data_IF_180442886076
#
_entry.id   IF_180442886076
#
_cell.length_a   1.000
_cell.length_b   1.000
_cell.length_c   1.000
_cell.angle_alpha   90.00
_cell.angle_beta   90.00
_cell.angle_gamma   90.00
#
_symmetry.space_group_name_H-M   'P 1'
#
loop_
_entity.id
_entity.type
_entity.pdbx_description
1 polymer ?
#
# COMPACT_ATOMS: atom_id res chain seq x y z
N UNK A 1 61.40 -19.99 -21.38
CA UNK A 1 62.25 -18.89 -20.27
C UNK A 1 60.71 -18.46 -20.12
N UNK A 2 59.95 -19.26 -19.42
CA UNK A 2 58.45 -18.46 -18.54
C UNK A 2 58.33 -17.52 -17.02
N UNK A 3 58.31 -16.60 -17.20
CA UNK A 3 58.49 -15.90 -16.25
C UNK A 3 56.64 -16.12 -15.44
N UNK A 4 56.85 -16.21 -14.27
CA UNK A 4 55.84 -16.36 -13.31
C UNK A 4 55.47 -14.91 -12.65
N UNK A 5 54.34 -14.44 -13.32
CA UNK A 5 54.06 -13.13 -12.64
C UNK A 5 53.91 -13.30 -11.37
N UNK A 6 54.22 -13.47 -10.00
CA UNK A 6 54.24 -13.21 -8.91
C UNK A 6 52.74 -12.44 -8.55
N UNK A 7 51.29 -13.17 -8.47
CA UNK A 7 50.53 -12.27 -7.98
C UNK A 7 50.39 -11.93 -6.97
N UNK A 8 50.23 -10.13 -6.41
CA UNK A 8 50.73 -9.77 -5.47
C UNK A 8 49.58 -10.31 -4.11
N UNK A 9 49.57 -10.58 -3.00
CA UNK A 9 49.08 -10.98 -1.72
C UNK A 9 47.81 -10.01 -1.45
N UNK A 10 46.09 -10.52 -1.68
CA UNK A 10 45.34 -9.63 -1.84
C UNK A 10 45.29 -8.84 -0.17
N UNK A 11 45.04 -8.08 -0.24
CA UNK A 11 44.90 -7.32 0.59
C UNK A 11 43.57 -7.34 1.94
N UNK A 12 44.37 -7.02 3.46
CA UNK A 12 43.55 -7.00 4.62
C UNK A 12 42.07 -7.33 3.67
N UNK A 13 41.20 -6.12 3.47
CA UNK A 13 40.16 -5.60 2.51
C UNK A 13 39.33 -6.63 1.85
N UNK A 14 40.45 -7.03 0.89
CA UNK A 14 40.11 -8.05 -0.10
C UNK A 14 39.63 -9.75 0.52
N UNK A 15 40.54 -10.12 1.61
CA UNK A 15 40.79 -10.90 2.38
C UNK A 15 39.49 -11.07 3.54
N UNK A 16 38.74 -10.14 4.06
CA UNK A 16 37.91 -10.01 4.96
C UNK A 16 36.10 -9.95 4.04
N UNK A 17 36.50 -9.19 2.82
CA UNK A 17 35.58 -9.62 1.85
C UNK A 17 35.23 -11.08 1.08
N UNK A 18 36.21 -11.75 0.83
CA UNK A 18 35.95 -13.32 1.13
C UNK A 18 35.91 -14.10 1.52
N UNK A 19 36.27 -13.89 2.98
CA UNK A 19 35.62 -14.33 4.62
C UNK A 19 34.21 -14.27 4.36
N UNK A 20 33.77 -13.30 4.39
CA UNK A 20 32.21 -12.76 4.35
C UNK A 20 31.41 -13.43 3.58
N UNK A 21 31.72 -13.84 1.63
CA UNK A 21 31.46 -14.35 0.98
C UNK A 21 31.45 -16.02 1.17
N UNK A 22 32.62 -16.12 1.71
CA UNK A 22 32.73 -18.21 1.82
C UNK A 22 31.49 -18.35 3.08
N UNK A 23 31.43 -17.30 3.87
CA UNK A 23 30.75 -17.51 5.20
C UNK A 23 29.51 -16.53 5.50
N UNK A 24 28.70 -16.57 4.21
CA UNK A 24 27.86 -15.89 3.92
C UNK A 24 26.73 -15.87 5.00
N UNK A 25 26.29 -17.33 5.47
CA UNK A 25 25.55 -17.90 6.30
C UNK A 25 25.35 -17.42 7.29
N UNK A 26 26.81 -17.05 8.34
CA UNK A 26 26.80 -16.43 9.36
C UNK A 26 26.48 -15.20 9.20
N UNK A 27 26.62 -14.76 8.35
CA UNK A 27 26.58 -13.41 8.17
C UNK A 27 24.89 -12.71 8.08
N UNK A 28 24.38 -13.71 7.49
CA UNK A 28 23.01 -13.80 6.99
C UNK A 28 22.32 -14.40 8.48
N UNK A 29 22.85 -15.00 9.17
CA UNK A 29 21.93 -15.86 10.87
C UNK A 29 22.50 -14.79 11.69
N UNK A 30 23.77 -14.16 11.94
CA UNK A 30 24.33 -12.92 13.21
C UNK A 30 23.45 -11.76 12.94
N UNK A 31 23.83 -11.19 11.60
CA UNK A 31 23.11 -10.07 11.36
C UNK A 31 21.61 -10.02 10.60
N UNK A 32 21.93 -10.13 9.17
CA UNK A 32 20.63 -10.12 8.49
C UNK A 32 19.46 -10.20 9.05
N UNK A 33 19.06 -11.46 9.89
CA UNK A 33 18.37 -11.92 10.48
C UNK A 33 17.28 -11.52 11.37
N UNK A 34 18.31 -11.06 13.22
CA UNK A 34 18.48 -9.99 13.85
C UNK A 34 17.83 -8.85 13.50
N UNK A 35 18.63 -8.49 12.56
CA UNK A 35 18.33 -7.08 12.25
C UNK A 35 16.83 -7.14 11.45
N UNK A 36 16.68 -7.80 10.53
CA UNK A 36 15.39 -7.82 10.07
C UNK A 36 14.18 -8.20 11.05
N UNK A 37 14.21 -9.09 11.97
CA UNK A 37 13.21 -9.18 13.06
C UNK A 37 13.06 -7.86 13.89
N UNK A 38 14.31 -7.02 13.89
CA UNK A 38 14.00 -5.90 15.08
C UNK A 38 13.83 -4.67 13.93
N UNK A 39 13.49 -4.83 12.51
CA UNK A 39 13.09 -3.94 11.73
C UNK A 39 11.54 -3.90 11.59
N UNK A 40 11.17 -5.63 11.44
CA UNK A 40 10.06 -5.75 10.95
C UNK A 40 9.02 -5.37 12.45
N UNK A 41 9.58 -5.57 13.73
CA UNK A 41 9.01 -5.80 14.79
C UNK A 41 8.69 -4.33 15.19
N UNK A 42 9.86 -2.55 15.14
CA UNK A 42 9.14 -1.69 15.24
C UNK A 42 8.11 -1.30 14.08
N UNK A 43 8.16 -1.58 12.54
CA UNK A 43 7.03 -1.53 11.52
C UNK A 43 6.02 -2.09 12.57
N UNK A 44 5.71 -3.05 12.85
CA UNK A 44 4.51 -3.49 13.79
C UNK A 44 4.26 -2.74 14.36
N UNK A 45 5.09 -2.24 15.62
CA UNK A 45 4.84 -1.74 16.82
C UNK A 45 4.29 -0.13 16.44
N UNK A 46 5.32 0.30 15.56
CA UNK A 46 4.53 1.78 14.52
C UNK A 46 3.13 1.33 14.00
N UNK A 47 2.75 0.38 13.88
CA UNK A 47 1.66 0.33 13.37
C UNK A 47 0.63 -0.01 14.03
N UNK A 48 0.95 -0.46 14.99
CA UNK A 48 -0.04 -0.73 16.04
C UNK A 48 -0.37 -0.02 17.05
N UNK A 49 0.42 1.23 17.20
CA UNK A 49 0.88 2.62 17.83
C UNK A 49 -0.14 3.50 17.16
N UNK A 50 -0.39 3.32 15.52
CA UNK A 50 -1.05 4.37 14.80
C UNK A 50 -2.92 3.75 14.88
N UNK A 51 -2.53 2.53 15.18
CA UNK A 51 -4.54 2.09 14.58
C UNK A 51 -4.85 1.75 16.43
N UNK A 52 -3.89 2.15 17.39
CA UNK A 52 -4.89 2.45 18.76
C UNK A 52 -4.69 4.18 18.54
N UNK A 53 -3.98 4.58 18.06
CA UNK A 53 -4.40 6.23 17.79
C UNK A 53 -5.39 6.53 16.89
N UNK A 54 -5.67 5.23 16.40
CA UNK A 54 -6.77 5.44 14.96
C UNK A 54 -8.12 6.78 15.80
N UNK A 55 -8.28 7.57 14.82
CA UNK A 55 -9.45 8.87 14.75
C UNK A 55 -9.93 8.87 13.35
N UNK A 56 -10.83 7.75 13.21
CA UNK A 56 -12.06 7.85 12.19
C UNK A 56 -13.11 9.31 12.35
N UNK A 57 -13.12 9.37 13.15
CA UNK A 57 -13.93 11.22 13.57
C UNK A 57 -13.21 12.19 12.31
N UNK A 58 -11.85 12.15 12.27
CA UNK A 58 -11.11 13.18 11.44
C UNK A 58 -10.44 13.23 10.33
N UNK A 59 -11.10 12.18 9.45
CA UNK A 59 -10.93 11.45 7.93
C UNK A 59 -11.38 12.41 7.35
N UNK A 60 -12.63 13.61 7.90
CA UNK A 60 -12.63 14.57 6.80
C UNK A 60 -11.82 15.60 6.83
N UNK A 61 -11.16 15.91 7.85
CA UNK A 61 -10.31 17.10 8.27
C UNK A 61 -9.00 16.86 7.31
N UNK A 62 -8.55 15.36 7.49
CA UNK A 62 -7.31 15.17 6.62
C UNK A 62 -7.71 14.70 5.52
N UNK A 63 -8.99 14.87 4.82
CA UNK A 63 -9.30 15.07 3.79
C UNK A 63 -9.06 15.89 2.74
N UNK A 64 -9.73 17.61 4.05
CA UNK A 64 -9.27 18.44 3.10
C UNK A 64 -8.05 18.91 3.24
N UNK A 65 -7.22 18.34 4.16
CA UNK A 65 -5.39 18.85 4.08
C UNK A 65 -5.64 18.41 2.40
N UNK A 66 -5.58 16.75 2.47
CA UNK A 66 -5.00 16.30 0.82
C UNK A 66 -5.68 17.45 -0.22
N UNK A 67 -7.11 17.79 -0.09
CA UNK A 67 -7.31 18.66 -1.21
C UNK A 67 -6.66 20.23 -1.14
N UNK A 68 -6.37 20.61 -0.24
CA UNK A 68 -5.38 21.95 0.07
C UNK A 68 -4.50 22.01 -0.88
N UNK A 69 -3.77 20.41 -0.14
CA UNK A 69 -2.42 20.53 -1.15
C UNK A 69 -2.47 20.19 -2.41
N UNK A 70 -3.42 19.57 -3.15
CA UNK A 70 -3.78 19.33 -4.55
C UNK A 70 -4.24 21.06 -5.08
N UNK A 71 -4.79 21.68 -4.31
CA UNK A 71 -5.13 23.24 -4.68
C UNK A 71 -3.74 24.20 -4.84
N UNK A 72 -3.38 23.86 -3.57
CA UNK A 72 -1.75 24.71 -3.92
C UNK A 72 -1.17 24.32 -4.64
N UNK A 73 -0.86 23.26 -4.90
CA UNK A 73 -0.44 22.51 -6.74
C UNK A 73 -1.24 23.49 -7.66
N UNK A 74 -2.55 23.21 -8.13
CA UNK A 74 -2.93 23.60 -9.01
C UNK A 74 -3.07 25.51 -9.42
N UNK A 75 -2.58 25.78 -8.08
CA UNK A 75 -2.93 27.11 -8.20
C UNK A 75 -1.39 27.59 -9.10
N UNK A 76 -0.14 26.82 -8.99
CA UNK A 76 1.42 26.95 -9.68
C UNK A 76 1.22 27.28 -10.56
N UNK A 77 1.84 28.25 -11.45
CA UNK A 77 2.22 28.95 -13.10
C UNK A 77 2.59 27.36 -13.69
N UNK A 78 1.92 27.18 -14.73
CA UNK A 78 1.89 25.79 -15.53
C UNK A 78 3.82 25.43 -15.73
N UNK A 79 4.07 26.52 -16.18
CA UNK A 79 5.55 26.59 -16.41
C UNK A 79 6.69 25.47 -15.25
N UNK A 80 6.01 26.31 -13.81
CA UNK A 80 6.72 25.84 -12.96
C UNK A 80 6.28 24.09 -12.44
N UNK A 81 5.23 23.82 -12.89
CA UNK A 81 4.59 22.65 -11.99
C UNK A 81 4.90 21.55 -12.46
N UNK A 82 5.60 20.52 -11.41
CA UNK A 82 5.89 19.55 -11.57
C UNK A 82 4.58 17.99 -11.64
N UNK A 83 4.98 17.01 -12.30
CA UNK A 83 4.19 16.03 -11.55
C UNK A 83 3.31 15.46 -10.35
N UNK A 84 2.37 15.62 -10.18
CA UNK A 84 1.56 15.23 -8.65
C UNK A 84 2.31 13.81 -8.65
N UNK A 85 2.84 12.97 -7.30
CA UNK A 85 2.74 11.82 -6.63
C UNK A 85 2.40 11.25 -5.18
N UNK A 86 2.15 10.47 -4.85
CA UNK A 86 1.57 10.35 -3.87
C UNK A 86 3.53 10.41 -2.53
N UNK A 87 3.43 11.06 -1.25
CA UNK A 87 4.32 11.12 -0.86
C UNK A 87 4.72 9.85 -0.12
N UNK A 88 4.31 8.71 -0.40
CA UNK A 88 4.24 7.29 0.22
C UNK A 88 5.86 7.09 -0.38
N UNK A 89 6.86 6.73 0.28
CA UNK A 89 8.02 6.30 -0.06
C UNK A 89 8.15 5.05 -0.82
N UNK A 90 9.11 5.08 -1.30
CA UNK A 90 9.23 3.95 -2.66
C UNK A 90 9.75 2.48 -2.21
N UNK A 91 10.41 2.69 -1.07
CA UNK A 91 10.56 1.49 -0.62
C UNK A 91 9.68 0.60 0.10
N UNK A 92 9.05 1.52 0.58
CA UNK A 92 7.37 0.88 0.55
C UNK A 92 6.34 0.32 -0.43
N UNK A 93 6.81 0.48 -1.58
CA UNK A 93 6.25 0.01 -2.76
C UNK A 93 6.85 -1.39 -3.47
N UNK A 94 5.36 -2.34 -3.67
CA UNK A 94 6.00 -3.42 -4.40
C UNK A 94 6.34 -2.97 -5.66
N UNK A 95 6.86 -1.91 -6.04
CA UNK A 95 7.65 -2.09 -7.49
C UNK A 95 9.24 -2.47 -7.52
N UNK A 96 9.22 -3.15 -8.80
CA UNK A 96 10.87 -3.61 -9.02
C UNK A 96 11.44 -2.35 -9.64
N UNK A 97 10.82 -1.65 -10.05
CA UNK A 97 11.36 -0.15 -10.52
C UNK A 97 11.16 1.20 -9.41
N UNK A 98 12.40 2.38 -9.13
CA UNK A 98 12.11 2.92 -8.21
C UNK A 98 11.82 4.38 -9.55
N UNK A 99 10.77 4.62 -8.90
CA UNK A 99 10.78 6.04 -9.77
C UNK A 99 10.84 7.48 -9.15
N UNK A 100 11.03 8.02 -10.05
CA UNK A 100 12.08 9.73 -9.59
C UNK A 100 11.21 10.39 -8.94
N UNK A 101 10.33 10.40 -7.88
CA UNK A 101 9.53 10.94 -6.85
C UNK A 101 10.30 12.56 -6.54
N UNK A 102 11.58 12.36 -6.36
CA UNK A 102 12.87 14.26 -6.67
C UNK A 102 11.72 14.53 -7.49
N UNK A 103 11.17 14.38 -9.13
CA UNK A 103 10.94 15.29 -9.96
C UNK A 103 9.66 15.44 -9.77
N UNK A 104 8.67 15.21 -8.50
CA UNK A 104 7.39 15.40 -8.61
C UNK A 104 6.67 16.14 -7.12
N UNK A 105 6.13 16.82 -7.30
CA UNK A 105 5.43 17.30 -5.77
C UNK A 105 4.83 16.52 -5.52
N UNK A 106 5.14 16.39 -3.81
CA UNK A 106 4.76 14.59 -3.26
C UNK A 106 3.70 15.64 -2.25
N UNK A 107 2.16 14.56 -2.31
CA UNK A 107 1.20 14.77 -1.68
C UNK A 107 0.81 13.49 -0.36
N UNK A 108 1.46 14.19 0.79
CA UNK A 108 0.91 13.27 1.91
C UNK A 108 -0.39 12.74 1.98
N UNK A 109 -0.56 11.46 2.14
CA UNK A 109 -1.93 10.78 1.92
C UNK A 109 -2.25 9.99 3.11
N UNK A 110 -1.61 10.64 4.69
CA UNK A 110 -1.74 9.85 5.74
C UNK A 110 -3.11 9.20 6.62
N UNK A 111 -3.96 8.45 5.29
CA UNK A 111 -5.20 8.32 6.17
C UNK A 111 -5.16 6.68 6.09
N UNK A 112 -5.07 6.02 7.21
CA UNK A 112 -4.72 4.25 7.65
C UNK A 112 -5.63 3.94 8.73
N UNK A 113 -6.93 4.45 8.83
CA UNK A 113 -8.14 4.13 9.39
C UNK A 113 -8.89 3.54 9.19
N UNK A 114 -10.19 2.33 9.84
CA UNK A 114 -10.93 1.52 9.35
C UNK A 114 -11.97 2.68 9.71
N UNK A 115 -12.99 3.22 8.91
CA UNK A 115 -13.49 4.20 9.03
C UNK A 115 -15.40 3.54 9.13
N UNK A 116 -15.21 2.35 8.99
CA UNK A 116 -17.27 2.32 9.32
C UNK A 116 -17.17 0.71 8.77
N UNK A 117 -17.97 -0.11 9.51
CA UNK A 117 -18.40 -1.03 9.08
C UNK A 117 -20.38 -1.07 9.13
N UNK A 118 -20.36 -1.76 8.01
CA UNK A 118 -22.43 -1.97 7.75
C UNK A 118 -22.37 -3.06 7.52
N UNK A 119 -23.16 -4.20 8.47
CA UNK A 119 -23.04 -5.62 8.23
C UNK A 119 -24.70 -5.92 7.80
N UNK A 120 -25.25 -4.72 7.62
CA UNK A 120 -26.77 -4.79 6.55
C UNK A 120 -26.26 -4.77 5.10
N UNK A 121 -25.45 -3.73 4.70
CA UNK A 121 -25.02 -3.44 3.44
C UNK A 121 -24.03 -4.68 2.73
N UNK A 122 -23.25 -5.34 4.15
CA UNK A 122 -22.10 -6.24 3.76
C UNK A 122 -21.26 -5.09 3.01
N UNK A 123 -20.76 -3.98 3.53
CA UNK A 123 -19.69 -3.14 2.89
C UNK A 123 -18.68 -3.02 4.28
N UNK A 124 -17.21 -2.46 4.07
CA UNK A 124 -16.38 -1.52 5.46
C UNK A 124 -15.61 -0.94 4.73
N UNK A 125 -15.90 0.53 4.87
CA UNK A 125 -15.47 1.48 4.16
C UNK A 125 -14.02 2.01 5.23
N UNK A 126 -12.88 2.26 4.34
CA UNK A 126 -11.69 1.97 5.00
C UNK A 126 -10.91 3.08 4.25
N UNK A 127 -9.60 3.62 4.78
CA UNK A 127 -8.75 4.81 4.15
C UNK A 127 -7.61 3.81 3.29
N UNK A 128 -7.07 4.38 2.28
CA UNK A 128 -6.19 3.86 1.36
C UNK A 128 -5.10 2.96 1.70
N UNK A 129 -3.72 3.84 3.16
CA UNK A 129 -3.36 2.60 3.63
C UNK A 129 -3.58 1.73 4.67
N UNK A 130 -4.59 1.74 4.71
CA UNK A 130 -5.54 0.62 5.53
C UNK A 130 -4.34 -0.81 4.89
N UNK A 131 -3.89 -1.97 5.43
CA UNK A 131 -3.38 -3.04 5.09
C UNK A 131 -4.20 -4.13 5.14
N UNK A 132 -4.01 -5.53 4.31
CA UNK A 132 -4.81 -6.47 4.56
C UNK A 132 -5.02 -7.42 5.66
N UNK A 133 -3.70 -7.04 6.79
CA UNK A 133 -3.31 -7.66 7.57
C UNK A 133 -4.34 -6.98 8.99
N UNK A 134 -4.15 -5.57 8.92
CA UNK A 134 -5.46 -4.93 9.68
C UNK A 134 -6.68 -4.71 9.34
N UNK A 135 -7.40 -4.99 8.13
CA UNK A 135 -8.69 -5.00 7.79
C UNK A 135 -9.33 -7.12 8.35
N UNK A 136 -8.28 -7.67 7.85
CA UNK A 136 -8.25 -8.91 8.21
C UNK A 136 -8.53 -9.27 10.11
N UNK A 137 -7.67 -8.45 10.62
CA UNK A 137 -7.76 -8.87 11.96
C UNK A 137 -9.11 -7.93 12.56
N UNK A 138 -9.76 -7.15 11.80
CA UNK A 138 -10.67 -6.27 12.14
C UNK A 138 -12.29 -7.16 11.87
N UNK A 139 -11.87 -8.02 10.49
CA UNK A 139 -13.24 -8.21 9.84
C UNK A 139 -13.47 -9.92 10.50
N UNK A 140 -12.44 -10.58 10.64
CA UNK A 140 -12.63 -12.10 11.13
C UNK A 140 -12.97 -12.31 12.46
N UNK A 141 -12.88 -11.50 13.39
CA UNK A 141 -13.11 -11.59 14.80
C UNK A 141 -14.82 -11.48 14.97
N UNK A 142 -15.00 -10.44 13.77
CA UNK A 142 -16.68 -10.42 13.66
C UNK A 142 -17.23 -11.14 12.60
N UNK A 143 -16.96 -12.20 11.88
CA UNK A 143 -17.53 -13.30 10.98
C UNK A 143 -17.43 -12.57 9.70
N UNK A 144 -16.53 -11.67 9.42
CA UNK A 144 -16.34 -10.95 8.08
C UNK A 144 -15.36 -11.46 7.11
N UNK A 145 -15.12 -11.24 5.92
CA UNK A 145 -14.32 -10.89 5.00
C UNK A 145 -13.99 -10.40 4.23
N UNK A 146 -13.24 -9.59 3.51
CA UNK A 146 -13.27 -9.17 2.07
C UNK A 146 -13.85 -9.84 1.16
N UNK A 147 -14.32 -10.06 0.37
CA UNK A 147 -14.92 -10.99 -0.98
C UNK A 147 -13.90 -10.99 -1.61
N UNK A 148 -12.71 -10.10 -1.87
CA UNK A 148 -11.70 -10.46 -2.27
C UNK A 148 -10.23 -10.14 -1.28
N UNK A 149 -9.90 -11.38 -0.72
CA UNK A 149 -8.22 -10.71 0.40
C UNK A 149 -7.64 -11.44 0.03
N UNK A 150 -6.28 -10.42 -0.29
CA UNK A 150 -4.73 -10.60 -0.57
C UNK A 150 -4.28 -11.21 -0.15
N UNK A 151 -3.19 -12.45 0.18
CA UNK A 151 -2.36 -13.26 1.20
C UNK A 151 -1.55 -12.60 1.23
N UNK A 152 -0.57 -11.47 1.85
CA UNK A 152 0.16 -10.41 1.89
C UNK A 152 -0.61 -9.48 2.60
N UNK A 153 -0.28 -9.70 4.04
CA UNK A 153 -0.53 -8.82 4.94
C UNK A 153 -0.40 -7.23 4.93
N UNK A 154 1.07 -6.91 4.28
CA UNK A 154 1.48 -5.72 4.08
C UNK A 154 1.14 -4.96 3.26
N UNK A 155 0.33 -5.71 2.10
CA UNK A 155 -0.16 -5.12 1.08
C UNK A 155 -1.39 -3.73 1.46
N UNK A 156 -0.82 -2.71 0.97
CA UNK A 156 -2.47 -1.59 1.44
C UNK A 156 -3.61 -2.04 0.40
N UNK A 157 -4.70 -1.41 1.14
CA UNK A 157 -6.06 -1.79 0.17
C UNK A 157 -6.20 -0.64 -1.06
N UNK A 158 -5.60 0.50 -0.98
CA UNK A 158 -5.55 1.63 -2.01
C UNK A 158 -4.42 1.24 -3.14
N UNK A 159 -3.65 0.45 -2.75
CA UNK A 159 -2.91 0.37 -3.69
C UNK A 159 -3.16 -1.27 -4.96
N UNK A 160 -4.32 -1.90 -3.89
CA UNK A 160 -4.63 -2.95 -4.85
C UNK A 160 -5.98 -2.65 -5.00
N UNK A 161 -6.94 -1.43 -4.90
CA UNK A 161 -7.90 -0.81 -5.37
C UNK A 161 -7.50 0.02 -6.77
N UNK A 162 -6.48 0.56 -7.17
CA UNK A 162 -5.85 1.25 -7.90
C UNK A 162 -4.87 0.36 -9.24
N UNK A 163 -4.36 -0.69 -8.54
CA UNK A 163 -3.48 -1.22 -9.53
C UNK A 163 -4.34 -3.01 -9.64
N UNK A 164 -3.97 -3.90 -9.85
CA UNK A 164 -4.79 -5.21 -9.76
C UNK A 164 -4.38 -5.94 -8.54
N UNK A 165 -5.63 -6.42 -8.05
CA UNK A 165 -5.23 -7.39 -6.88
C UNK A 165 -6.48 -8.87 -7.61
N UNK A 166 -5.72 -9.78 -7.64
CA UNK A 166 -6.47 -11.30 -7.51
C UNK A 166 -5.77 -12.49 -6.32
N UNK A 167 -6.84 -13.28 -6.14
CA UNK A 167 -6.36 -14.05 -4.77
C UNK A 167 -7.21 -15.46 -5.91
N UNK A 168 -6.78 -16.41 -4.71
CA UNK A 168 -7.94 -18.01 -5.04
C UNK A 168 -9.52 -17.94 -4.94
N UNK A 169 -9.60 -17.14 -4.31
CA UNK A 169 -11.56 -16.76 -4.29
C UNK A 169 -11.61 -16.36 -5.43
N UNK A 170 -10.72 -15.38 -6.45
CA UNK A 170 -10.80 -14.48 -7.34
C UNK A 170 -12.03 -15.07 -8.70
N UNK A 171 -12.39 -16.09 -9.03
CA UNK A 171 -12.45 -17.55 -9.93
C UNK A 171 -14.34 -17.36 -9.54
N UNK A 172 -14.70 -17.07 -8.61
CA UNK A 172 -15.96 -16.96 -7.59
C UNK A 172 -16.19 -15.29 -7.73
N UNK A 173 -15.59 -14.60 -6.78
CA UNK A 173 -15.81 -13.25 -6.52
C UNK A 173 -15.45 -12.00 -7.82
N UNK A 174 -14.30 -12.47 -8.42
CA UNK A 174 -14.00 -11.30 -9.68
C UNK A 174 -12.51 -10.62 -9.07
N UNK A 175 -12.03 -9.76 -9.76
CA UNK A 175 -11.01 -8.92 -9.46
C UNK A 175 -11.61 -8.36 -7.92
N UNK A 176 -10.10 -7.81 -7.05
CA UNK A 176 -10.22 -6.93 -5.91
C UNK A 176 -11.33 -6.07 -6.47
N UNK A 177 -10.81 -4.67 -7.31
CA UNK A 177 -11.89 -3.70 -7.84
C UNK A 177 -12.88 -4.15 -8.22
N UNK A 178 -13.11 -5.54 -8.66
CA UNK A 178 -14.87 -5.69 -8.89
C UNK A 178 -15.66 -5.84 -7.70
N UNK A 179 -15.14 -5.97 -6.55
CA UNK A 179 -15.70 -5.92 -5.86
C UNK A 179 -15.87 -4.30 -4.97
N UNK A 180 -15.48 -3.65 -5.27
CA UNK A 180 -15.63 -2.60 -4.73
C UNK A 180 -16.92 -1.46 -5.09
N UNK A 181 -17.54 -1.12 -4.24
CA UNK A 181 -18.48 -0.27 -4.11
C UNK A 181 -18.48 0.99 -4.42
N UNK A 182 -17.23 1.53 -3.89
CA UNK A 182 -17.36 3.30 -3.96
C UNK A 182 -15.55 3.38 -3.97
N UNK A 183 -15.23 4.31 -4.84
CA UNK A 183 -14.35 5.33 -4.46
C UNK A 183 -14.42 6.65 -4.47
N UNK A 184 -13.63 6.86 -3.32
CA UNK A 184 -13.56 8.21 -2.53
C UNK A 184 -12.22 8.95 -3.16
N UNK A 185 -12.34 10.27 -4.02
CA UNK A 185 -10.96 10.70 -4.47
C UNK A 185 -11.01 11.95 -4.45
N UNK A 186 -9.69 12.92 -4.61
CA UNK A 186 -9.44 13.54 -4.70
C UNK A 186 -9.01 14.12 -6.08
N UNK A 187 -9.48 15.14 -6.91
CA UNK A 187 -9.06 14.86 -8.42
C UNK A 187 -7.68 16.27 -8.33
N UNK A 188 -7.42 16.36 -9.86
CA UNK A 188 -6.41 17.13 -9.82
C UNK A 188 -6.50 18.45 -9.57
N UNK A 189 -7.89 19.23 -9.75
CA UNK A 189 -8.37 20.58 -9.22
C UNK A 189 -8.37 20.59 -7.64
N UNK A 190 -8.32 19.69 -6.90
CA UNK A 190 -9.02 19.49 -5.67
C UNK A 190 -10.23 19.44 -5.31
N UNK A 191 -11.08 18.98 -6.66
CA UNK A 191 -12.51 18.47 -6.06
C UNK A 191 -12.68 17.17 -5.47
N UNK A 192 -13.26 16.91 -4.30
CA UNK A 192 -13.57 15.40 -3.72
C UNK A 192 -14.90 14.68 -5.00
N UNK A 193 -14.35 13.79 -4.90
CA UNK A 193 -15.67 12.87 -5.92
C UNK A 193 -15.58 11.14 -5.29
N UNK A 194 -16.79 11.15 -5.16
CA UNK A 194 -17.14 10.02 -4.92
C UNK A 194 -17.64 9.53 -5.93
N UNK A 195 -17.37 8.23 -6.46
CA UNK A 195 -17.27 7.51 -7.90
C UNK A 195 -17.54 6.04 -7.28
N UNK A 196 -18.87 5.48 -8.16
CA UNK A 196 -19.85 4.66 -8.03
C UNK A 196 -20.10 3.79 -9.43
N UNK A 197 -20.48 3.19 -9.42
CA UNK A 197 -21.18 1.91 -11.03
C UNK A 197 -22.31 2.88 -11.32
N UNK A 198 -23.18 3.44 -10.45
CA UNK A 198 -24.38 3.78 -10.93
C UNK A 198 -24.38 5.87 -10.92
N UNK A 199 -23.47 6.36 -10.44
CA UNK A 199 -23.63 7.62 -10.52
C UNK A 199 -22.85 8.66 -11.65
N UNK A 200 -22.96 9.43 -11.62
CA UNK A 200 -22.04 10.56 -12.69
C UNK A 200 -20.79 10.44 -13.08
N UNK A 201 -20.45 9.69 -12.08
CA UNK A 201 -18.71 9.51 -12.30
C UNK A 201 -18.24 7.84 -12.39
N UNK A 202 -19.49 7.16 -12.66
CA UNK A 202 -19.16 5.91 -13.10
C UNK A 202 -18.32 5.54 -14.57
N UNK A 203 -17.75 6.45 -14.94
CA UNK A 203 -16.62 5.96 -15.76
C UNK A 203 -14.84 6.39 -15.14
N UNK A 204 -15.59 7.23 -14.15
CA UNK A 204 -13.92 7.19 -13.18
C UNK A 204 -13.69 6.20 -12.59
N UNK A 205 -14.87 5.23 -11.97
CA UNK A 205 -15.11 4.44 -11.08
C UNK A 205 -14.55 3.13 -11.85
N UNK A 206 -15.06 2.89 -13.23
CA UNK A 206 -13.94 1.78 -14.81
C UNK A 206 -12.91 2.53 -14.37
N UNK A 207 -12.25 3.64 -14.32
CA UNK A 207 -11.10 3.75 -14.98
C UNK A 207 -10.04 3.94 -13.67
N UNK A 208 -10.48 4.36 -12.75
CA UNK A 208 -9.22 4.10 -11.58
C UNK A 208 -8.96 2.72 -11.18
N UNK A 209 -9.05 1.78 -11.29
CA UNK A 209 -8.72 0.40 -11.46
C UNK A 209 -7.38 0.70 -12.94
N UNK A 210 -5.99 -0.02 -12.41
CA UNK A 210 -4.80 -0.50 -13.19
C UNK A 210 -4.39 1.34 -13.72
N UNK A 211 -5.36 2.49 -12.86
CA UNK A 211 -4.18 3.75 -13.20
C UNK A 211 -3.29 3.88 -12.34
N UNK A 212 -2.82 2.76 -11.27
CA UNK A 212 -1.99 2.90 -10.51
C UNK A 212 -1.84 4.06 -9.85
N UNK A 213 -2.62 5.27 -9.60
CA UNK A 213 -2.79 6.24 -9.11
C UNK A 213 -2.77 7.56 -9.89
N UNK A 214 -2.47 7.79 -10.99
CA UNK A 214 -2.23 8.30 -12.17
C UNK A 214 -3.33 9.21 -12.32
N UNK A 215 -5.08 9.04 -11.92
CA UNK A 215 -6.39 9.86 -12.37
C UNK A 215 -6.38 10.67 -11.25
N UNK A 216 -5.91 10.13 -9.94
CA UNK A 216 -6.64 10.84 -8.62
C UNK A 216 -5.84 10.10 -7.29
N UNK A 217 -5.87 10.89 -6.43
CA UNK A 217 -5.32 10.84 -4.94
C UNK A 217 -6.97 9.60 -4.20
N UNK A 218 -6.34 8.60 -3.73
CA UNK A 218 -7.34 7.76 -3.52
C UNK A 218 -7.99 8.17 -1.52
N UNK A 219 -8.83 8.67 -0.71
CA UNK A 219 -8.92 9.15 0.48
C UNK A 219 -9.82 8.05 1.37
N UNK A 220 -10.90 7.08 0.61
CA UNK A 220 -11.87 6.07 0.88
C UNK A 220 -11.80 5.10 0.06
N UNK A 221 -12.04 4.17 0.69
CA UNK A 221 -12.83 3.00 -0.49
C UNK A 221 -13.63 2.33 0.38
N UNK A 222 -14.84 1.68 -0.14
CA UNK A 222 -15.81 0.92 0.32
C UNK A 222 -15.90 -0.62 -0.77
N UNK A 223 -15.65 -1.47 0.75
CA UNK A 223 -15.30 -2.50 0.17
C UNK A 223 -16.73 -3.64 0.68
N UNK A 224 -16.75 -4.56 -0.53
CA UNK A 224 -17.62 -5.61 -0.20
C UNK A 224 -17.52 -6.98 0.29
N UNK A 225 -18.27 -7.18 1.48
CA UNK A 225 -17.35 -8.34 2.79
C UNK A 225 -18.66 -9.92 2.14
N UNK A 226 -17.63 -10.29 2.68
CA UNK A 226 -18.31 -11.92 2.57
C UNK A 226 -18.16 -12.50 4.14
N UNK A 227 -19.48 -13.42 4.49
CA UNK A 227 -19.11 -14.19 5.45
C UNK A 227 -18.16 -15.12 5.80
N UNK A 228 -17.60 -15.22 6.89
CA UNK A 228 -16.48 -16.56 7.10
C UNK A 228 -17.10 -17.67 7.68
N UNK A 229 -17.03 -18.37 7.69
CA UNK A 229 -17.15 -19.66 8.43
C UNK A 229 -15.74 -20.03 9.91
N UNK A 230 -16.14 -20.30 10.63
CA UNK A 230 -15.21 -20.92 12.12
C UNK A 230 -14.01 -21.70 10.96
N UNK A 231 -14.29 -22.59 10.62
CA UNK A 231 -13.43 -24.05 10.18
C UNK A 231 -13.82 -24.19 9.21
N UNK A 232 -12.10 -24.76 8.45
CA UNK A 232 -12.36 -24.86 7.11
C UNK A 232 -12.33 -26.24 6.71
N UNK A 233 -13.17 -26.89 6.13
CA UNK A 233 -12.87 -29.08 5.96
C UNK A 233 -11.31 -29.04 4.83
N UNK A 234 -10.34 -29.51 5.61
CA UNK A 234 -9.61 -30.60 5.05
C UNK A 234 -9.98 -31.18 4.27
N UNK A 235 -9.39 -31.91 2.87
CA UNK A 235 -10.14 -33.18 2.68
C UNK A 235 -8.88 -33.96 2.11
#
# INVERSE_FOLDING_TARGET
MTTAAAAAAPGLRARAVRWLEDHRELVVLVFCLPASFVFSLLLSAQAWLRQRRASPQHHDSRVREVQAAVRRWAAQPSASRRPLCTARPNWLSLSTTFFRKDQCHRVPVPLYDILGLDEEGMTVRVEPMVTVGQITSFLVPRGYTLAVTLEIADATLGGLAMGTGMTTHSHKAGLYHETIEAYEVVLADGGLVRATRDNEHADLHRALPWSHGSLAFLTALELRLVRVKPYVKLR
#
